data_IF_422527342676
#
_entry.id   IF_422527342676
#
_cell.length_a   1.000
_cell.length_b   1.000
_cell.length_c   1.000
_cell.angle_alpha   90.00
_cell.angle_beta   90.00
_cell.angle_gamma   90.00
#
_symmetry.space_group_name_H-M   'P 1'
#
loop_
_entity.id
_entity.type
_entity.pdbx_description
1 polymer ?
#
# COMPACT_ATOMS: atom_id res chain seq x y z
N UNK A 1 -3.77 -14.34 -11.35
CA UNK A 1 -4.79 -13.35 -10.47
C UNK A 1 -3.93 -11.81 -10.61
N UNK A 2 -5.15 -11.26 -10.78
CA UNK A 2 -4.99 -9.68 -10.72
C UNK A 2 -4.04 -9.36 -9.34
N UNK A 3 -3.10 -8.80 -8.96
CA UNK A 3 -2.48 -8.47 -7.57
C UNK A 3 -3.55 -7.69 -6.45
N UNK A 4 -4.85 -7.26 -7.35
CA UNK A 4 -5.84 -7.14 -6.62
C UNK A 4 -6.62 -7.94 -5.73
N UNK A 5 -7.12 -8.61 -6.57
CA UNK A 5 -7.87 -9.98 -6.29
C UNK A 5 -7.25 -11.15 -5.44
N UNK A 6 -5.43 -11.27 -5.41
CA UNK A 6 -4.86 -11.98 -4.56
C UNK A 6 -5.11 -10.99 -3.05
N UNK A 7 -4.64 -9.64 -3.29
CA UNK A 7 -4.93 -9.25 -1.77
C UNK A 7 -6.51 -9.23 -1.22
N UNK A 8 -6.87 -9.03 -1.69
CA UNK A 8 -8.77 -9.46 -1.61
C UNK A 8 -8.95 -10.68 -1.19
N UNK A 9 -8.29 -11.77 -1.41
CA UNK A 9 -8.48 -13.35 -1.08
C UNK A 9 -7.81 -13.21 0.65
N UNK A 10 -6.45 -12.66 0.79
CA UNK A 10 -5.28 -12.72 1.87
C UNK A 10 -6.18 -11.91 2.87
N UNK A 11 -6.95 -10.52 2.59
CA UNK A 11 -7.67 -9.96 3.61
C UNK A 11 -8.70 -10.97 4.30
N UNK A 12 -9.72 -11.71 3.33
CA UNK A 12 -10.94 -12.38 4.12
C UNK A 12 -10.34 -13.41 4.47
N UNK A 13 -9.30 -13.91 4.46
CA UNK A 13 -8.56 -15.19 4.91
C UNK A 13 -7.72 -14.74 6.68
N UNK A 14 -7.72 -13.71 6.53
CA UNK A 14 -6.84 -12.59 7.64
C UNK A 14 -8.53 -12.57 8.84
N UNK A 15 -9.83 -12.06 7.73
CA UNK A 15 -10.97 -12.04 8.58
C UNK A 15 -10.83 -10.48 8.57
N UNK A 16 -10.15 -9.90 7.42
CA UNK A 16 -9.82 -8.27 7.54
C UNK A 16 -10.78 -7.86 6.16
N UNK A 17 -11.40 -6.50 5.90
CA UNK A 17 -11.52 -6.13 4.70
C UNK A 17 -10.08 -5.96 3.94
N UNK A 18 -10.48 -5.45 2.77
CA UNK A 18 -9.28 -4.84 1.87
C UNK A 18 -8.77 -3.78 2.19
N UNK A 19 -9.87 -2.91 2.79
CA UNK A 19 -9.40 -1.31 3.65
C UNK A 19 -8.37 -1.61 4.47
N UNK A 20 -8.99 -2.60 5.69
CA UNK A 20 -8.05 -2.54 6.91
C UNK A 20 -6.76 -3.17 6.83
N UNK A 21 -6.49 -4.59 5.80
CA UNK A 21 -5.25 -4.64 5.45
C UNK A 21 -4.13 -3.88 4.93
N UNK A 22 -5.02 -2.94 3.99
CA UNK A 22 -3.92 -1.94 3.19
C UNK A 22 -3.77 -0.87 4.52
N UNK A 23 -4.54 -0.42 5.13
CA UNK A 23 -3.82 0.79 5.97
C UNK A 23 -3.01 0.05 6.95
N UNK A 24 -3.58 -1.21 8.08
CA UNK A 24 -2.03 -2.10 9.09
C UNK A 24 -1.27 -1.96 8.29
N UNK A 25 -1.20 -2.68 6.85
CA UNK A 25 -0.07 -2.37 6.66
C UNK A 25 0.90 -1.40 6.79
N UNK A 26 0.20 0.29 5.91
CA UNK A 26 1.13 1.20 6.04
C UNK A 26 1.31 1.66 7.54
N UNK A 27 0.68 1.24 8.18
CA UNK A 27 0.68 1.77 9.72
C UNK A 27 1.77 0.49 10.57
N UNK A 28 2.19 -0.21 9.77
CA UNK A 28 2.80 -1.64 10.94
C UNK A 28 4.16 -0.50 10.77
N UNK A 29 5.03 -0.34 9.62
CA UNK A 29 5.85 -0.13 8.90
C UNK A 29 6.54 1.35 10.08
N UNK A 30 7.69 0.78 10.95
CA UNK A 30 8.22 1.81 11.88
C UNK A 30 8.53 3.50 11.66
N UNK A 31 8.89 3.41 10.49
CA UNK A 31 9.19 4.63 9.91
C UNK A 31 8.00 5.50 9.02
N UNK A 32 6.61 5.12 9.11
CA UNK A 32 5.51 5.84 9.24
C UNK A 32 4.86 6.42 10.26
N UNK A 33 4.74 7.34 10.33
CA UNK A 33 3.97 8.45 11.57
C UNK A 33 2.40 8.40 11.63
N UNK A 34 1.92 8.12 10.10
CA UNK A 34 0.79 8.72 9.97
C UNK A 34 -0.01 8.03 8.62
N UNK A 35 -1.17 7.82 8.60
CA UNK A 35 -1.55 7.06 7.18
C UNK A 35 -3.12 7.93 6.39
N UNK A 36 -2.45 8.88 5.30
CA UNK A 36 -2.86 9.90 4.81
C UNK A 36 -4.33 8.79 4.11
N UNK A 37 -6.05 9.06 4.43
CA UNK A 37 -6.91 9.38 3.51
C UNK A 37 -7.82 10.16 3.36
N UNK A 38 -8.43 10.07 2.33
CA UNK A 38 -9.45 10.88 1.34
C UNK A 38 -10.70 10.47 1.31
N UNK A 39 -11.89 10.38 2.56
CA UNK A 39 -13.24 10.31 2.50
C UNK A 39 -14.22 10.99 2.04
N UNK A 40 -14.90 11.22 1.04
CA UNK A 40 -15.75 12.05 0.90
C UNK A 40 -17.04 12.12 1.60
N UNK A 41 -17.02 10.89 2.50
CA UNK A 41 -18.66 11.08 3.18
C UNK A 41 -18.13 10.20 4.33
N UNK A 42 -18.91 10.43 5.61
CA UNK A 42 -18.74 10.04 6.77
C UNK A 42 -18.35 8.36 6.98
N UNK A 43 -19.24 7.60 6.46
CA UNK A 43 -19.93 6.32 6.43
C UNK A 43 -18.13 5.20 6.11
N UNK A 44 -17.57 5.72 4.70
CA UNK A 44 -16.00 5.94 4.55
C UNK A 44 -15.26 5.63 5.53
N UNK A 45 -15.45 6.96 6.09
CA UNK A 45 -14.55 7.62 7.37
C UNK A 45 -14.39 6.85 8.24
N UNK A 46 -15.76 6.61 8.99
CA UNK A 46 -15.92 5.79 10.11
C UNK A 46 -15.35 4.13 9.37
N UNK A 47 -15.48 3.57 8.75
CA UNK A 47 -15.38 2.18 8.33
C UNK A 47 -13.64 2.04 8.00
N UNK A 48 -13.16 3.24 8.01
CA UNK A 48 -11.58 3.00 7.80
C UNK A 48 -10.76 3.56 9.37
N UNK A 49 -11.46 3.47 10.56
CA UNK A 49 -10.87 4.16 11.59
C UNK A 49 -10.41 2.87 12.27
N UNK A 50 -11.56 1.70 11.84
CA UNK A 50 -10.90 0.34 13.05
C UNK A 50 -9.33 0.02 12.30
N UNK A 51 -8.43 0.14 11.29
CA UNK A 51 -8.05 -0.18 10.46
C UNK A 51 -6.56 -0.03 11.85
N UNK A 52 -6.47 1.22 12.37
CA UNK A 52 -5.73 1.94 13.60
C UNK A 52 -5.37 0.85 14.70
N UNK A 53 -6.08 -0.56 15.09
CA UNK A 53 -6.35 -1.42 15.99
C UNK A 53 -5.98 -2.63 15.35
N UNK A 54 -5.51 -2.77 14.08
CA UNK A 54 -5.19 -4.12 13.53
C UNK A 54 -3.80 -4.11 13.54
N UNK A 55 -3.31 -5.09 14.46
CA UNK A 55 -1.59 -5.49 14.07
C UNK A 55 -2.15 -7.08 12.49
N UNK A 56 -1.05 -6.78 11.78
CA UNK A 56 -0.48 -8.32 10.72
C UNK A 56 0.92 -8.64 11.33
N UNK A 57 -0.12 -10.30 11.54
CA UNK A 57 0.80 -11.28 11.85
C UNK A 57 2.33 -10.87 10.89
N UNK A 58 3.19 -11.74 10.93
CA UNK A 58 4.48 -11.87 10.11
C UNK A 58 3.84 -12.85 8.89
N UNK A 59 2.77 -13.59 8.70
CA UNK A 59 2.37 -14.72 7.79
C UNK A 59 2.02 -13.84 6.73
N UNK A 60 1.27 -12.92 7.09
CA UNK A 60 0.03 -11.92 6.40
C UNK A 60 1.36 -10.74 5.88
N UNK A 61 2.37 -10.56 6.13
CA UNK A 61 3.20 -9.55 5.69
C UNK A 61 3.91 -10.18 4.86
N UNK A 62 4.79 -11.71 4.90
CA UNK A 62 5.24 -12.28 3.94
C UNK A 62 4.76 -12.42 3.07
N UNK A 63 3.35 -12.61 3.14
CA UNK A 63 2.60 -12.96 2.20
C UNK A 63 1.84 -11.88 1.08
N UNK A 64 2.03 -10.98 1.75
CA UNK A 64 1.82 -9.37 0.69
C UNK A 64 2.90 -9.60 -0.11
N UNK A 65 4.38 -9.23 0.25
CA UNK A 65 5.28 -9.61 -0.30
C UNK A 65 5.36 -10.44 -1.49
N UNK A 66 4.90 -11.64 -1.21
CA UNK A 66 4.88 -12.46 -2.42
C UNK A 66 3.79 -11.94 -3.48
N UNK A 67 3.02 -12.18 -3.02
CA UNK A 67 1.87 -11.15 -3.64
C UNK A 67 2.50 -9.92 -4.52
N UNK A 68 2.99 -9.20 -3.93
CA UNK A 68 3.81 -7.68 -4.67
C UNK A 68 5.33 -7.70 -3.94
N UNK A 69 5.88 -8.11 -4.62
CA UNK A 69 7.66 -7.89 -3.65
C UNK A 69 7.92 -6.40 -4.05
N UNK A 70 8.90 -5.83 -2.89
CA UNK A 70 9.40 -4.90 -2.47
C UNK A 70 9.90 -4.25 -3.55
N UNK A 71 9.24 -2.92 -3.50
CA UNK A 71 9.52 -1.83 -5.11
C UNK A 71 9.12 -2.22 -6.12
N UNK A 72 8.23 -2.77 -6.27
CA UNK A 72 7.21 -3.27 -7.64
C UNK A 72 6.67 -1.82 -7.61
N UNK A 73 5.92 -0.99 -8.95
CA UNK A 73 5.30 -0.55 -9.27
C UNK A 73 4.01 -0.79 -10.19
N UNK A 74 3.20 -1.49 -9.29
CA UNK A 74 1.91 -2.40 -10.36
C UNK A 74 1.49 -1.40 -11.77
N UNK A 75 1.13 -0.20 -11.11
CA UNK A 75 0.60 0.56 -11.88
C UNK A 75 1.54 1.96 -12.73
N UNK A 76 1.91 1.64 -14.06
CA UNK A 76 2.94 2.85 -14.35
C UNK A 76 2.71 4.42 -14.06
N UNK A 77 1.50 4.57 -14.06
CA UNK A 77 1.00 5.95 -13.64
C UNK A 77 1.31 6.49 -12.22
N UNK A 78 1.48 5.35 -11.74
CA UNK A 78 2.00 5.37 -10.05
C UNK A 78 3.37 5.76 -9.76
N UNK A 79 4.36 5.94 -10.61
CA UNK A 79 5.85 5.67 -11.25
C UNK A 79 5.71 7.45 -10.69
N UNK A 80 5.14 8.21 -10.61
CA UNK A 80 5.29 9.49 -10.63
C UNK A 80 5.86 10.21 -11.53
N UNK A 81 6.14 11.84 -11.68
CA UNK A 81 6.52 12.57 -12.59
C UNK A 81 8.44 12.57 -12.65
N UNK A 82 8.55 11.88 -13.53
CA UNK A 82 10.29 11.42 -13.53
C UNK A 82 10.81 13.12 -14.28
N UNK A 83 11.83 13.35 -13.51
CA UNK A 83 11.94 15.14 -13.89
C UNK A 83 13.34 14.69 -14.91
N UNK A 84 12.90 15.70 -16.45
CA UNK A 84 13.86 15.40 -17.31
C UNK A 84 15.08 15.85 -16.70
N UNK A 85 15.14 16.48 -16.05
CA UNK A 85 16.91 16.70 -15.74
C UNK A 85 17.28 15.53 -14.87
N UNK A 86 16.82 14.62 -14.46
CA UNK A 86 17.15 13.46 -13.69
C UNK A 86 17.55 12.40 -14.96
N UNK A 87 17.03 12.68 -16.25
CA UNK A 87 17.42 11.69 -17.60
C UNK A 87 19.04 11.95 -17.27
N UNK A 88 18.99 10.18 -17.68
CA UNK A 88 20.74 9.54 -17.77
C UNK A 88 21.36 10.27 -18.71
N UNK A 89 21.24 11.16 -19.80
CA UNK A 89 21.87 11.87 -20.75
C UNK A 89 22.30 13.15 -20.29
N UNK A 90 21.56 13.92 -18.86
CA UNK A 90 21.59 15.21 -18.61
C UNK A 90 22.44 14.91 -17.06
N UNK A 91 22.47 13.41 -16.68
CA UNK A 91 23.31 13.55 -15.35
C UNK A 91 24.80 13.81 -15.44
N UNK A 92 25.42 14.01 -16.54
CA UNK A 92 26.60 14.64 -17.18
C UNK A 92 26.47 15.66 -17.90
N UNK A 93 26.60 16.90 -17.13
CA UNK A 93 26.46 18.49 -17.35
C UNK A 93 27.66 19.23 -16.80
N UNK A 94 28.55 18.99 -17.81
CA UNK A 94 30.27 19.59 -17.55
C UNK A 94 30.50 20.89 -16.84
#
# INVERSE_FOLDING_TARGET
MDAVESLVELADNAGLTLIDLALAFVLEHPAVTSAIIGPRTMEPLESQLGATEVELDESTLDRIDEIVPPGTTLNPADAGWRSPALAAKQRRSR
#
